data_IF_973957106585
#
_entry.id   IF_973957106585
#
_cell.length_a   1.000
_cell.length_b   1.000
_cell.length_c   1.000
_cell.angle_alpha   90.00
_cell.angle_beta   90.00
_cell.angle_gamma   90.00
#
_symmetry.space_group_name_H-M   'P 1'
#
loop_
_entity.id
_entity.type
_entity.pdbx_description
1 polymer ?
#
# COMPACT_ATOMS: atom_id res chain seq x y z
N UNK A 1 -14.06 -2.41 9.15
CA UNK A 1 -14.27 -3.30 9.62
C UNK A 1 -13.11 -3.50 10.68
N UNK A 2 -13.88 -2.90 11.85
CA UNK A 2 -12.55 -2.92 13.25
C UNK A 2 -12.76 -4.36 13.89
N UNK A 3 -11.43 -4.69 13.53
CA UNK A 3 -10.78 -6.10 14.09
C UNK A 3 -10.37 -6.30 15.61
N UNK A 4 -10.92 -7.83 16.19
CA UNK A 4 -10.67 -7.63 17.68
C UNK A 4 -9.13 -8.08 17.89
N UNK A 5 -8.25 -7.17 18.49
CA UNK A 5 -7.00 -6.94 19.64
C UNK A 5 -7.24 -8.32 20.43
N UNK A 6 -6.12 -9.46 20.21
CA UNK A 6 -6.37 -10.16 20.73
C UNK A 6 -4.69 -10.14 21.37
N UNK A 7 -4.79 -9.86 23.21
CA UNK A 7 -3.83 -9.34 23.95
C UNK A 7 -3.80 -10.72 24.61
N UNK A 8 -2.26 -11.09 24.17
CA UNK A 8 -1.35 -12.12 24.85
C UNK A 8 -0.23 -11.40 25.44
N UNK A 9 -0.36 -11.37 26.71
CA UNK A 9 0.39 -11.17 28.00
C UNK A 9 0.99 -12.24 27.96
N UNK A 10 2.62 -12.40 28.44
CA UNK A 10 3.98 -12.06 28.81
C UNK A 10 4.72 -12.68 28.99
N UNK A 11 5.81 -12.89 28.71
CA UNK A 11 7.27 -12.01 29.56
C UNK A 11 8.35 -11.60 28.60
N UNK A 12 8.29 -10.25 28.38
CA UNK A 12 9.63 -9.58 28.62
C UNK A 12 9.12 -8.04 27.93
N UNK A 13 9.40 -7.24 29.12
CA UNK A 13 9.39 -5.31 28.55
C UNK A 13 10.29 -5.31 27.15
N UNK A 14 8.95 -3.86 26.40
CA UNK A 14 9.59 -3.15 25.78
C UNK A 14 9.83 -3.89 24.06
N UNK A 15 8.45 -4.49 23.60
CA UNK A 15 8.43 -4.29 21.86
C UNK A 15 7.03 -4.47 21.39
N UNK A 16 6.85 -3.18 20.48
CA UNK A 16 4.86 -3.21 20.24
C UNK A 16 4.91 -3.94 19.16
N UNK A 17 4.55 -5.49 19.31
CA UNK A 17 4.45 -6.32 18.34
C UNK A 17 3.10 -5.89 17.54
N UNK A 18 3.55 -5.57 16.72
CA UNK A 18 2.23 -5.18 15.59
C UNK A 18 1.89 -6.11 14.36
N UNK A 19 0.60 -7.05 14.43
CA UNK A 19 0.21 -8.43 14.02
C UNK A 19 -0.53 -7.99 12.94
N UNK A 20 -0.52 -8.14 12.09
CA UNK A 20 -1.25 -7.75 10.54
C UNK A 20 -1.83 -9.10 10.48
N UNK A 21 -3.21 -9.41 10.10
CA UNK A 21 -3.62 -10.99 10.01
C UNK A 21 -3.82 -10.50 8.47
N UNK A 22 -3.22 -12.20 7.67
CA UNK A 22 -3.88 -12.52 5.98
C UNK A 22 -3.51 -13.81 6.74
N UNK A 23 -4.97 -14.91 6.48
CA UNK A 23 -5.15 -16.02 5.92
C UNK A 23 -4.12 -17.01 6.83
N UNK A 24 -4.54 -16.70 8.32
CA UNK A 24 -4.05 -17.41 9.44
C UNK A 24 -2.36 -17.54 9.54
N UNK A 25 -2.01 -16.53 9.31
CA UNK A 25 -0.14 -16.20 9.47
C UNK A 25 -0.21 -14.87 10.37
N UNK A 26 1.04 -14.98 10.54
CA UNK A 26 1.05 -14.17 12.24
C UNK A 26 2.71 -13.02 11.82
N UNK A 27 3.00 -12.43 11.76
CA UNK A 27 4.19 -11.21 11.56
C UNK A 27 4.37 -11.74 13.48
N UNK A 28 5.86 -12.08 13.86
CA UNK A 28 6.09 -12.42 15.30
C UNK A 28 7.54 -12.05 15.76
N UNK A 29 7.86 -11.52 16.22
CA UNK A 29 9.79 -10.87 16.86
C UNK A 29 9.88 -12.02 17.75
N UNK A 30 11.92 -11.44 17.43
CA UNK A 30 12.53 -11.89 18.20
C UNK A 30 14.00 -10.98 18.15
N UNK A 31 14.79 -11.19 19.03
CA UNK A 31 16.03 -10.56 18.88
C UNK A 31 15.93 -9.18 18.00
N UNK A 32 14.75 -8.25 18.35
CA UNK A 32 14.07 -7.13 17.08
C UNK A 32 14.51 -7.36 15.72
N UNK A 33 14.25 -8.72 15.11
CA UNK A 33 13.73 -9.15 14.08
C UNK A 33 12.80 -9.28 14.37
N UNK A 34 12.05 -9.44 12.81
CA UNK A 34 10.46 -10.02 12.57
C UNK A 34 10.76 -10.92 11.53
N UNK A 35 9.83 -12.29 12.06
CA UNK A 35 9.42 -13.14 10.98
C UNK A 35 7.63 -13.39 10.83
N UNK A 36 7.89 -14.60 9.87
CA UNK A 36 6.36 -15.38 9.53
C UNK A 36 5.78 -16.48 10.42
N UNK A 37 5.05 -16.62 11.40
CA UNK A 37 4.49 -18.09 11.56
C UNK A 37 3.26 -18.05 11.22
N UNK A 38 2.35 -19.64 10.99
CA UNK A 38 1.42 -19.85 11.21
C UNK A 38 0.53 -20.35 12.29
N UNK A 39 -0.29 -20.15 11.70
CA UNK A 39 -1.53 -20.43 13.09
C UNK A 39 -1.60 -21.47 13.67
N UNK A 40 -0.48 -22.80 12.77
CA UNK A 40 -0.20 -24.19 14.03
C UNK A 40 0.85 -23.76 14.59
N UNK A 41 1.48 -22.49 15.08
CA UNK A 41 3.12 -21.98 15.30
C UNK A 41 4.14 -22.69 14.29
N UNK A 42 3.62 -23.38 13.27
CA UNK A 42 4.78 -23.37 11.97
C UNK A 42 5.26 -22.50 11.73
N UNK A 43 6.64 -22.01 12.12
CA UNK A 43 7.62 -21.08 11.14
C UNK A 43 7.53 -21.52 9.82
N UNK A 44 7.06 -20.47 9.44
CA UNK A 44 7.35 -19.75 7.95
C UNK A 44 8.94 -18.96 7.50
N UNK A 45 8.81 -17.73 8.40
CA UNK A 45 9.73 -17.34 7.97
C UNK A 45 10.84 -16.87 9.57
N UNK A 46 11.79 -17.44 9.70
CA UNK A 46 12.63 -17.16 10.80
C UNK A 46 12.80 -15.63 11.07
N UNK A 47 12.63 -15.04 12.45
CA UNK A 47 13.25 -13.45 12.39
C UNK A 47 14.45 -13.48 12.34
N UNK A 48 14.29 -12.28 10.95
CA UNK A 48 15.45 -12.15 9.75
C UNK A 48 15.59 -10.65 9.27
N UNK A 49 14.60 -10.35 9.28
CA UNK A 49 14.42 -8.89 9.06
C UNK A 49 13.80 -7.39 9.99
N UNK A 50 14.30 -6.79 9.45
CA UNK A 50 13.90 -5.61 10.56
C UNK A 50 12.28 -5.11 10.49
N UNK A 51 11.90 -5.01 9.74
CA UNK A 51 10.42 -5.10 9.49
C UNK A 51 10.17 -5.82 8.09
N UNK A 52 8.44 -6.42 8.88
CA UNK A 52 7.90 -7.73 7.97
C UNK A 52 6.56 -6.45 7.30
N UNK A 53 5.88 -6.46 6.19
CA UNK A 53 4.26 -5.76 5.99
C UNK A 53 3.69 -7.08 5.05
N UNK A 54 2.81 -7.60 5.50
CA UNK A 54 1.98 -8.52 4.14
C UNK A 54 1.90 -7.58 3.15
N UNK A 55 2.19 -8.52 1.93
CA UNK A 55 1.73 -8.01 0.80
C UNK A 55 0.11 -8.25 0.06
N UNK A 56 0.76 -9.45 -0.45
CA UNK A 56 -0.95 -10.34 -0.80
C UNK A 56 -0.90 -12.01 -0.73
N UNK A 57 -1.61 -12.93 -0.93
CA UNK A 57 -1.52 -14.18 -1.27
C UNK A 57 0.16 -15.02 -0.87
N UNK A 58 0.52 -15.42 -0.06
CA UNK A 58 1.95 -15.77 0.27
C UNK A 58 3.11 -15.25 -0.06
N UNK A 59 3.12 -13.35 -0.24
CA UNK A 59 3.71 -12.42 -0.46
C UNK A 59 3.53 -11.29 0.74
N UNK A 60 5.05 -11.09 1.09
CA UNK A 60 5.52 -10.22 1.90
C UNK A 60 6.77 -8.84 1.28
N UNK A 61 6.45 -7.91 2.21
CA UNK A 61 7.80 -6.89 1.90
C UNK A 61 8.23 -7.13 3.26
N UNK A 62 10.03 -7.67 3.16
CA UNK A 62 10.99 -7.85 3.97
C UNK A 62 11.35 -6.51 3.95
N UNK A 63 11.80 -5.89 4.98
CA UNK A 63 13.04 -4.97 5.28
C UNK A 63 13.82 -5.01 5.83
N UNK A 64 15.21 -5.06 5.32
CA UNK A 64 16.80 -5.62 5.75
C UNK A 64 17.44 -4.08 5.06
N UNK A 65 18.47 -3.32 5.71
CA UNK A 65 19.38 -2.24 5.78
C UNK A 65 18.68 -1.25 5.23
N UNK A 66 17.07 -0.70 5.60
CA UNK A 66 16.23 0.24 5.44
C UNK A 66 15.90 0.40 4.06
N UNK A 67 16.03 -1.40 3.33
CA UNK A 67 15.44 -1.33 2.32
C UNK A 67 14.34 -2.22 1.93
N UNK A 68 13.05 -1.83 1.71
CA UNK A 68 12.30 -2.89 1.06
C UNK A 68 12.34 -3.92 -0.05
N UNK A 69 12.29 -5.15 0.29
CA UNK A 69 11.73 -6.16 -1.05
C UNK A 69 11.03 -7.27 -1.42
N UNK A 70 10.25 -7.19 -1.71
CA UNK A 70 8.98 -8.26 -2.19
C UNK A 70 9.51 -9.84 -2.01
N UNK A 71 9.03 -10.58 -1.30
CA UNK A 71 8.91 -11.97 -1.11
C UNK A 71 8.19 -12.62 -1.40
N UNK A 72 8.24 -14.16 -1.33
CA UNK A 72 7.19 -15.20 -1.08
C UNK A 72 7.24 -15.78 0.24
N UNK A 73 6.67 -16.49 0.67
CA UNK A 73 6.80 -17.39 1.96
C UNK A 73 8.26 -18.67 1.45
N UNK A 74 8.30 -18.62 0.67
CA UNK A 74 9.90 -19.60 0.74
C UNK A 74 11.15 -18.61 0.97
N UNK A 75 10.97 -17.21 1.03
CA UNK A 75 11.96 -16.16 0.90
C UNK A 75 12.65 -15.82 -0.09
N UNK A 76 12.28 -16.13 -1.22
CA UNK A 76 12.35 -15.92 -2.43
C UNK A 76 12.16 -14.33 -2.96
N UNK A 77 12.91 -13.72 -3.51
CA UNK A 77 13.17 -12.21 -3.66
C UNK A 77 11.82 -12.67 -4.87
N UNK A 78 10.81 -11.54 -5.20
CA UNK A 78 10.42 -11.82 -6.35
C UNK A 78 11.23 -11.23 -7.99
N UNK A 79 11.55 -10.07 -7.57
CA UNK A 79 12.56 -9.47 -8.33
C UNK A 79 13.89 -8.91 -7.35
N UNK A 80 14.40 -8.06 -8.08
CA UNK A 80 15.88 -8.04 -8.05
C UNK A 80 15.23 -6.15 -7.17
N UNK A 81 13.90 -5.19 -7.27
CA UNK A 81 14.16 -4.35 -7.05
C UNK A 81 13.84 -4.00 -5.66
N UNK A 82 14.24 -2.48 -4.84
CA UNK A 82 14.08 -2.55 -3.47
C UNK A 82 13.45 -0.85 -3.67
N UNK A 83 12.82 -0.75 -2.45
CA UNK A 83 12.68 0.43 -2.18
C UNK A 83 12.91 0.96 -0.73
N UNK A 84 12.77 2.48 -0.45
CA UNK A 84 13.01 3.05 0.75
C UNK A 84 11.25 2.78 1.26
N UNK A 85 10.04 2.87 0.71
CA UNK A 85 9.26 3.10 1.62
C UNK A 85 7.98 2.26 0.74
N UNK A 86 7.21 1.22 1.27
CA UNK A 86 6.13 0.47 0.55
C UNK A 86 4.58 0.31 1.67
N UNK A 87 3.75 0.60 0.81
CA UNK A 87 2.29 0.43 1.69
C UNK A 87 2.11 -1.13 1.31
N UNK A 88 0.98 -1.52 1.57
CA UNK A 88 0.22 -2.60 1.60
C UNK A 88 -0.18 -2.83 0.06
N UNK A 89 -0.30 -3.66 -0.57
CA UNK A 89 -1.38 -4.05 -1.76
C UNK A 89 -2.69 -4.12 -1.57
N UNK A 90 -3.33 -3.30 -2.54
CA UNK A 90 -4.78 -2.83 -2.68
C UNK A 90 -5.18 -3.20 -4.35
N UNK A 91 -5.67 -4.22 -4.32
CA UNK A 91 -6.32 -4.61 -6.18
C UNK A 91 -5.46 -4.82 -6.57
N UNK A 92 -4.52 -5.06 -6.39
CA UNK A 92 -2.84 -5.77 -7.07
C UNK A 92 -1.91 -4.81 -7.27
N UNK A 93 -2.29 -3.05 -6.59
CA UNK A 93 -0.95 -2.84 -6.71
C UNK A 93 -1.19 -1.80 -5.32
N UNK A 94 0.80 -1.74 -5.06
CA UNK A 94 1.27 -1.18 -3.89
C UNK A 94 1.92 0.40 -4.28
N UNK A 95 1.70 1.20 -3.40
CA UNK A 95 2.39 2.70 -3.42
C UNK A 95 4.07 2.48 -3.06
N UNK A 96 4.98 2.58 -3.35
CA UNK A 96 6.33 2.66 -3.15
C UNK A 96 7.12 3.81 -3.80
N UNK A 97 8.24 4.16 -2.84
CA UNK A 97 9.29 5.23 -3.24
C UNK A 97 10.58 4.51 -3.32
N UNK A 98 11.34 4.85 -3.76
CA UNK A 98 12.98 4.48 -4.08
C UNK A 98 14.20 5.28 -3.43
N UNK A 99 13.48 6.55 -3.16
CA UNK A 99 14.46 7.18 -2.27
C UNK A 99 13.94 8.07 -1.49
N UNK A 100 12.93 7.94 -0.86
CA UNK A 100 12.05 7.93 -0.08
C UNK A 100 11.11 9.80 0.22
N UNK A 101 11.47 10.09 -1.95
CA UNK A 101 10.80 11.37 -1.89
C UNK A 101 9.96 11.53 -3.12
N UNK A 102 9.94 10.51 -4.27
CA UNK A 102 8.94 10.29 -4.81
C UNK A 102 8.27 9.22 -4.86
N UNK A 103 6.89 8.90 -5.46
CA UNK A 103 5.90 7.95 -4.92
C UNK A 103 5.75 7.27 -6.32
N UNK A 104 5.47 6.40 -6.45
CA UNK A 104 4.90 5.42 -7.76
C UNK A 104 3.93 4.09 -7.53
N UNK A 105 3.43 2.61 -8.38
CA UNK A 105 3.04 2.43 -8.00
C UNK A 105 3.39 1.03 -9.12
N UNK A 106 3.55 -0.23 -8.13
CA UNK A 106 4.03 -1.22 -8.26
C UNK A 106 3.02 -2.37 -8.45
N UNK A 107 2.67 -3.31 -9.56
CA UNK A 107 2.35 -4.71 -9.63
C UNK A 107 2.50 -5.74 -8.86
N UNK A 108 1.62 -6.85 -8.73
CA UNK A 108 2.53 -7.99 -8.12
C UNK A 108 3.94 -8.70 -8.23
N UNK A 109 4.00 -8.54 -9.32
CA UNK A 109 5.39 -8.87 -9.93
C UNK A 109 6.46 -7.89 -9.44
N UNK A 110 6.27 -6.55 -8.49
CA UNK A 110 7.29 -5.14 -8.57
C UNK A 110 7.72 -4.53 -9.43
N UNK A 111 6.79 -4.58 -10.72
CA UNK A 111 6.78 -3.70 -12.19
C UNK A 111 6.16 -2.02 -11.54
N UNK A 112 6.62 -1.43 -11.91
CA UNK A 112 5.93 0.03 -12.19
C UNK A 112 5.22 0.19 -13.12
N UNK A 113 3.84 0.09 -12.65
CA UNK A 113 2.77 0.54 -13.61
C UNK A 113 2.82 2.35 -13.67
N UNK A 114 2.87 2.86 -12.32
CA UNK A 114 3.20 4.32 -12.76
C UNK A 114 4.49 4.53 -11.94
N UNK A 115 5.11 4.78 -12.81
CA UNK A 115 6.45 5.38 -12.29
C UNK A 115 6.75 6.21 -11.55
N UNK A 116 7.69 6.26 -10.55
CA UNK A 116 7.79 7.01 -9.06
C UNK A 116 8.46 8.55 -9.62
N UNK A 117 7.17 9.47 -9.88
CA UNK A 117 7.36 10.16 -10.32
C UNK A 117 6.81 11.79 -9.46
N UNK A 118 5.61 11.34 -8.43
CA UNK A 118 4.84 12.22 -7.71
C UNK A 118 5.64 11.77 -6.18
N UNK A 119 5.22 13.32 -5.61
CA UNK A 119 5.20 13.63 -4.22
C UNK A 119 4.74 12.65 -3.47
N UNK A 120 3.22 12.17 -3.88
CA UNK A 120 2.77 11.53 -2.58
C UNK A 120 2.15 10.65 -4.03
N UNK A 121 1.56 9.54 -3.45
CA UNK A 121 0.72 8.75 -3.62
C UNK A 121 -0.49 7.93 -2.71
N UNK A 122 -1.91 7.58 -3.57
CA UNK A 122 -2.23 6.53 -2.52
C UNK A 122 -3.49 5.95 -3.86
N UNK A 123 -3.55 5.00 -3.19
CA UNK A 123 -4.54 3.64 -4.28
C UNK A 123 -5.94 3.93 -3.64
N UNK A 124 -7.05 4.47 -4.47
CA UNK A 124 -8.18 4.44 -4.34
C UNK A 124 -9.39 3.25 -4.25
N UNK A 125 -8.67 2.36 -5.03
CA UNK A 125 -9.57 1.35 -5.29
C UNK A 125 -10.45 1.54 -6.93
N UNK A 126 -10.63 0.26 -7.29
CA UNK A 126 -11.27 0.32 -8.45
C UNK A 126 -10.06 1.46 -10.11
N UNK A 127 -8.74 1.05 -10.08
CA UNK A 127 -7.83 1.10 -10.60
C UNK A 127 -7.88 3.11 -10.77
N UNK A 128 -7.92 3.45 -9.48
CA UNK A 128 -8.33 4.81 -9.23
C UNK A 128 -6.63 5.21 -8.36
N UNK A 129 -6.19 6.06 -8.69
CA UNK A 129 -4.65 6.45 -7.88
C UNK A 129 -4.95 7.96 -7.67
N UNK A 130 -4.58 8.66 -6.11
CA UNK A 130 -4.68 10.35 -5.72
C UNK A 130 -2.89 10.05 -6.45
N UNK A 131 -2.44 10.96 -6.82
CA UNK A 131 -1.03 11.66 -6.88
C UNK A 131 -1.07 12.87 -6.76
N UNK A 132 0.10 13.33 -5.88
CA UNK A 132 0.28 14.83 -5.66
C UNK A 132 1.30 15.26 -6.48
N UNK A 133 1.37 16.44 -6.92
CA UNK A 133 2.03 17.64 -7.42
C UNK A 133 2.20 18.82 -6.63
N UNK A 134 3.82 19.04 -6.78
CA UNK A 134 3.52 20.66 -6.21
C UNK A 134 2.76 21.57 -7.33
N UNK A 135 2.18 22.74 -7.09
CA UNK A 135 1.09 23.28 -8.29
C UNK A 135 1.36 24.82 -7.41
N UNK A 136 2.29 25.91 -7.68
CA UNK A 136 2.81 27.04 -7.29
C UNK A 136 2.84 27.14 -5.97
N UNK A 137 3.98 25.97 -5.37
CA UNK A 137 4.46 25.95 -3.93
C UNK A 137 3.57 25.26 -3.02
N UNK A 138 2.27 24.74 -3.22
CA UNK A 138 1.30 23.82 -2.96
C UNK A 138 0.81 22.41 -3.43
N UNK A 139 1.18 21.93 -2.14
CA UNK A 139 0.82 20.63 -2.45
C UNK A 139 -1.05 20.43 -2.72
N UNK A 140 -0.65 19.58 -4.08
CA UNK A 140 -2.13 19.54 -4.91
C UNK A 140 -2.42 17.76 -5.66
N UNK A 141 -3.34 17.24 -4.71
CA UNK A 141 -3.71 16.15 -5.51
C UNK A 141 -5.00 15.87 -6.47
N UNK A 142 -4.08 15.00 -7.64
CA UNK A 142 -5.42 14.64 -8.87
C UNK A 142 -5.30 13.43 -9.19
N UNK A 143 -6.36 12.78 -9.97
CA UNK A 143 -6.45 10.95 -10.07
C UNK A 143 -6.32 10.92 -11.06
N UNK A 144 -5.54 10.02 -11.20
CA UNK A 144 -5.38 9.09 -12.55
C UNK A 144 -5.20 8.29 -12.84
N UNK A 145 -5.35 7.62 -13.75
CA UNK A 145 -5.35 5.91 -14.21
C UNK A 145 -4.61 5.37 -14.13
N UNK A 146 -4.22 3.97 -14.46
CA UNK A 146 -2.48 3.17 -14.86
C UNK A 146 -1.97 3.80 -15.64
N UNK A 147 -2.63 4.65 -16.77
CA UNK A 147 -1.85 5.31 -18.01
C UNK A 147 -1.81 6.49 -17.31
N UNK A 148 -1.55 7.22 -16.51
CA UNK A 148 -1.13 8.72 -15.78
C UNK A 148 -2.54 9.58 -16.44
N UNK A 149 -3.40 9.17 -17.01
CA UNK A 149 -4.47 9.97 -17.80
C UNK A 149 -5.22 10.54 -16.32
N UNK A 150 -5.45 11.70 -16.45
CA UNK A 150 -5.83 12.75 -15.68
C UNK A 150 -7.37 12.48 -15.45
N UNK A 151 -7.90 12.05 -14.73
CA UNK A 151 -9.33 11.52 -14.54
C UNK A 151 -10.22 12.63 -13.77
N UNK A 152 -9.75 13.27 -12.78
CA UNK A 152 -10.01 14.52 -11.73
C UNK A 152 -8.54 15.41 -12.35
N UNK A 153 -8.56 16.43 -12.30
CA UNK A 153 -6.99 17.57 -12.41
C UNK A 153 -6.49 17.79 -10.74
N UNK A 154 -5.36 18.38 -10.23
CA UNK A 154 -5.06 18.67 -9.29
C UNK A 154 -5.19 19.93 -8.25
N UNK A 155 -6.75 19.51 -7.94
CA UNK A 155 -8.04 20.30 -7.43
C UNK A 155 -7.96 20.01 -5.95
N UNK A 156 -7.79 18.80 -5.04
CA UNK A 156 -7.55 18.46 -3.56
C UNK A 156 -5.98 19.09 -3.14
N UNK A 157 -6.68 19.90 -2.16
CA UNK A 157 -5.76 20.53 -0.81
C UNK A 157 -5.12 19.00 -0.15
N UNK A 158 -6.17 17.87 0.04
CA UNK A 158 -5.53 16.97 0.78
C UNK A 158 -5.84 15.21 -0.38
N UNK A 159 -5.31 14.16 0.44
CA UNK A 159 -5.81 13.18 -0.36
C UNK A 159 -7.40 12.47 -0.42
N UNK A 160 -7.64 12.59 -1.35
CA UNK A 160 -9.27 12.26 -1.63
C UNK A 160 -9.40 11.34 -1.29
N UNK A 161 -10.95 10.75 -0.75
CA UNK A 161 -11.55 9.34 -0.44
C UNK A 161 -11.86 8.68 -1.64
N UNK A 162 -12.20 7.79 -1.80
CA UNK A 162 -13.02 7.10 -2.83
C UNK A 162 -14.19 7.55 -3.38
N UNK A 163 -15.00 7.93 -2.42
CA UNK A 163 -16.36 8.66 -1.81
C UNK A 163 -16.51 9.72 -2.50
N UNK A 164 -14.93 10.71 -2.54
CA UNK A 164 -15.23 11.69 -2.72
C UNK A 164 -14.91 12.04 -4.25
N UNK A 165 -14.10 11.07 -4.53
CA UNK A 165 -13.91 10.79 -6.00
C UNK A 165 -15.10 10.66 -6.83
N UNK A 166 -15.97 9.51 -5.95
CA UNK A 166 -16.77 9.26 -7.06
C UNK A 166 -18.03 10.15 -7.04
N UNK A 167 -18.14 11.30 -5.45
CA UNK A 167 -19.13 12.24 -5.59
C UNK A 167 -19.61 13.03 -6.99
N UNK A 168 -17.82 13.43 -7.23
CA UNK A 168 -17.38 14.51 -8.39
C UNK A 168 -17.60 13.80 -9.34
N UNK A 169 -17.14 12.68 -9.88
CA UNK A 169 -17.97 11.84 -11.10
C UNK A 169 -19.03 11.97 -11.40
N UNK A 170 -20.04 11.75 -10.56
CA UNK A 170 -21.62 11.53 -10.24
C UNK A 170 -22.28 12.96 -11.01
N UNK A 171 -21.54 13.85 -10.23
CA UNK A 171 -21.90 15.68 -10.75
C UNK A 171 -21.35 15.85 -11.70
N UNK A 172 -20.20 15.60 -12.34
CA UNK A 172 -19.68 15.61 -13.84
C UNK A 172 -20.64 15.27 -14.65
N UNK A 173 -21.29 14.22 -14.65
CA UNK A 173 -21.98 12.79 -15.30
C UNK A 173 -23.48 13.84 -14.68
N UNK A 174 -23.71 15.24 -15.61
CA UNK A 174 -24.70 16.08 -15.27
C UNK A 174 -26.31 14.99 -15.47
N UNK A 175 -27.20 14.96 -14.48
CA UNK A 175 -27.99 14.07 -14.52
C UNK A 175 -29.12 13.77 -15.56
N UNK A 176 -29.78 12.24 -15.31
CA UNK A 176 -30.83 11.42 -16.27
C UNK A 176 -31.53 12.09 -16.52
N UNK A 177 -31.81 13.21 -15.77
CA UNK A 177 -33.07 14.36 -16.06
C UNK A 177 -32.62 14.60 -17.50
N UNK A 178 -31.95 15.43 -18.48
CA UNK A 178 -31.44 16.30 -19.58
C UNK A 178 -31.72 14.93 -20.94
N UNK A 179 -31.56 13.72 -20.61
CA UNK A 179 -31.78 12.88 -21.22
C UNK A 179 -33.91 12.12 -22.06
N UNK A 180 -34.49 12.37 -21.02
CA UNK A 180 -35.60 12.43 -20.93
C UNK A 180 -36.91 12.92 -22.14
N UNK A 181 -36.13 14.27 -22.43
CA UNK A 181 -36.97 15.24 -23.18
C UNK A 181 -38.59 14.88 -23.20
N UNK A 182 -39.47 14.84 -22.02
CA UNK A 182 -40.76 14.53 -21.99
C UNK A 182 -41.11 15.95 -22.26
#
# INVERSE_FOLDING_TARGET
MNYPILKIERLSQTSTTKFCFMENIFVYSSENFYGLIAYNFKTIIPPTYEEILPAFTHHFWGCKNEKWKLHNFENIEINNKQFEEVETFQNGYACVSKNGKTFGFVDRNGNFKIPAHYLKGQHLGNCLFAVGKDIQGKLKYGIIDLKEELILPYLFDEIPTFTDVALLLLKRRKPLREWLRL
#
